data_IF_224947503883
#
_entry.id   IF_224947503883
#
_cell.length_a   1.000
_cell.length_b   1.000
_cell.length_c   1.000
_cell.angle_alpha   90.00
_cell.angle_beta   90.00
_cell.angle_gamma   90.00
#
_symmetry.space_group_name_H-M   'P 1'
#
loop_
_entity.id
_entity.type
_entity.pdbx_description
1 polymer ?
#
# COMPACT_ATOMS: atom_id res chain seq x y z
N UNK A 1 26.29 -10.71 -17.97
CA UNK A 1 26.13 -10.15 -17.00
C UNK A 1 24.58 -9.92 -17.43
N UNK A 2 23.51 -10.43 -17.74
CA UNK A 2 22.21 -10.71 -17.78
C UNK A 2 21.17 -9.24 -16.44
N UNK A 3 21.61 -8.25 -16.45
CA UNK A 3 21.00 -7.51 -16.07
C UNK A 3 19.36 -8.09 -16.04
N UNK A 4 18.84 -8.29 -15.19
CA UNK A 4 17.21 -9.25 -15.10
C UNK A 4 16.37 -7.66 -15.18
N UNK A 5 15.87 -7.74 -16.23
CA UNK A 5 14.66 -6.68 -16.80
C UNK A 5 13.71 -6.60 -16.17
N UNK A 6 13.34 -7.84 -15.58
CA UNK A 6 11.55 -7.88 -15.36
C UNK A 6 11.87 -6.82 -14.28
N UNK A 7 12.64 -7.27 -13.07
CA UNK A 7 12.94 -6.06 -11.76
C UNK A 7 11.29 -6.86 -11.24
N UNK A 8 11.25 -8.26 -10.82
CA UNK A 8 10.11 -9.12 -10.41
C UNK A 8 10.69 -8.33 -8.78
N UNK A 9 9.37 -8.02 -7.70
CA UNK A 9 9.49 -7.73 -6.84
C UNK A 9 10.12 -8.92 -5.72
N UNK A 10 11.58 -8.74 -5.80
CA UNK A 10 12.54 -9.97 -4.83
C UNK A 10 12.73 -9.13 -3.99
N UNK A 11 11.99 -9.88 -2.58
CA UNK A 11 12.20 -9.33 -1.16
C UNK A 11 13.35 -8.78 -0.57
N UNK A 12 14.51 -9.19 -1.11
CA UNK A 12 15.53 -8.51 -1.00
C UNK A 12 15.80 -7.22 -1.81
N UNK A 13 14.88 -6.67 -2.68
CA UNK A 13 15.39 -5.84 -3.39
C UNK A 13 14.42 -4.55 -3.12
N UNK A 14 13.59 -5.03 -2.32
CA UNK A 14 12.50 -4.06 -1.81
C UNK A 14 13.07 -3.11 -0.73
N UNK A 15 12.72 -1.94 -1.07
CA UNK A 15 13.57 -0.89 0.07
C UNK A 15 11.91 -0.77 1.12
N UNK A 16 12.07 -0.60 2.64
CA UNK A 16 10.65 -0.46 3.57
C UNK A 16 10.52 1.03 2.61
N UNK A 17 9.07 1.18 2.65
CA UNK A 17 8.63 3.14 2.55
C UNK A 17 9.49 4.13 3.14
N UNK A 18 9.56 3.35 4.33
CA UNK A 18 10.19 4.48 5.55
C UNK A 18 11.21 4.53 5.60
N UNK A 19 12.26 4.16 4.40
CA UNK A 19 13.67 4.17 4.13
C UNK A 19 13.85 5.37 3.33
N UNK A 20 13.22 5.57 2.67
CA UNK A 20 13.04 6.33 1.59
C UNK A 20 12.18 7.99 2.41
N UNK A 21 13.44 8.71 2.74
CA UNK A 21 12.79 9.84 3.36
C UNK A 21 11.86 11.00 2.54
N UNK A 22 12.09 10.95 1.27
CA UNK A 22 11.15 11.80 0.10
C UNK A 22 10.11 10.80 0.00
N UNK A 23 10.27 9.92 -0.93
CA UNK A 23 9.26 9.56 -1.35
C UNK A 23 8.49 8.50 -0.53
N UNK A 24 9.11 8.16 0.42
CA UNK A 24 7.92 8.04 2.38
C UNK A 24 6.84 8.83 2.78
N UNK A 25 7.20 10.40 2.66
CA UNK A 25 6.55 10.83 3.14
C UNK A 25 5.40 11.57 2.21
N UNK A 26 5.49 11.38 0.94
CA UNK A 26 3.97 11.07 -0.20
C UNK A 26 3.49 10.01 -0.10
N UNK A 27 4.28 8.93 0.17
CA UNK A 27 3.76 7.45 0.26
C UNK A 27 2.57 7.44 1.67
N UNK A 28 3.22 8.36 2.51
CA UNK A 28 2.06 8.38 4.02
C UNK A 28 1.16 9.52 3.53
N UNK A 29 1.43 10.83 3.01
CA UNK A 29 0.34 11.66 2.48
C UNK A 29 -0.88 11.02 1.91
N UNK A 30 -0.48 10.58 0.57
CA UNK A 30 -0.87 9.17 -0.46
C UNK A 30 -2.07 8.45 0.51
N UNK A 31 -1.32 7.88 1.18
CA UNK A 31 -2.35 7.22 2.22
C UNK A 31 -3.23 7.50 3.57
N UNK A 32 -2.59 8.89 3.63
CA UNK A 32 -3.80 9.65 4.85
C UNK A 32 -4.68 10.35 4.04
N UNK A 33 -4.61 10.88 2.69
CA UNK A 33 -5.71 10.95 1.34
C UNK A 33 -6.65 10.55 1.01
N UNK A 34 -5.85 8.97 0.67
CA UNK A 34 -7.05 7.93 0.02
C UNK A 34 -7.66 6.88 1.73
N UNK A 35 -7.20 7.57 2.89
CA UNK A 35 -7.62 6.60 3.85
C UNK A 35 -9.15 6.40 3.58
N UNK A 36 -10.00 7.27 3.69
CA UNK A 36 -11.20 6.74 3.42
C UNK A 36 -11.79 5.87 2.34
N UNK A 37 -11.24 5.95 1.54
CA UNK A 37 -11.32 4.51 -0.09
C UNK A 37 -10.64 3.29 0.77
N UNK A 38 -9.69 3.32 1.21
CA UNK A 38 -9.00 2.27 1.71
C UNK A 38 -9.76 1.85 2.43
N UNK A 39 -10.54 2.69 3.75
CA UNK A 39 -11.76 1.79 5.01
C UNK A 39 -12.75 1.47 4.18
N UNK A 40 -13.23 1.55 3.32
CA UNK A 40 -14.05 1.37 2.16
C UNK A 40 -13.83 -0.05 1.54
N UNK A 41 -12.82 0.11 1.38
CA UNK A 41 -12.49 -1.83 0.81
C UNK A 41 -12.83 -2.60 1.52
N UNK A 42 -11.96 -2.17 3.29
CA UNK A 42 -11.81 -3.09 4.18
C UNK A 42 -13.55 -3.34 4.75
N UNK A 43 -14.14 -2.36 4.40
CA UNK A 43 -15.44 -2.87 5.11
C UNK A 43 -16.45 -3.48 4.18
N UNK A 44 -16.54 -3.23 2.93
CA UNK A 44 -17.37 -4.30 1.69
C UNK A 44 -16.23 -5.68 2.22
N UNK A 45 -15.40 -5.65 3.03
CA UNK A 45 -14.62 -7.02 3.32
C UNK A 45 -15.61 -8.07 4.35
N UNK A 46 -15.34 -6.85 5.59
CA UNK A 46 -15.83 -7.03 6.45
C UNK A 46 -17.66 -7.57 6.36
N UNK A 47 -17.96 -6.49 5.85
CA UNK A 47 -19.58 -7.44 5.60
C UNK A 47 -19.84 -8.47 4.81
N UNK A 48 -18.61 -9.28 4.18
CA UNK A 48 -18.60 -10.89 3.01
C UNK A 48 -17.95 -11.41 3.92
N UNK A 49 -16.77 -11.09 4.63
CA UNK A 49 -15.94 -12.48 5.32
C UNK A 49 -16.02 -12.24 6.78
N UNK A 50 -16.85 -11.34 7.47
CA UNK A 50 -16.38 -11.00 8.65
C UNK A 50 -15.04 -9.89 8.99
N UNK A 51 -15.03 -9.96 10.09
CA UNK A 51 -13.58 -9.01 10.58
C UNK A 51 -12.46 -9.69 10.52
N UNK A 52 -11.55 -9.07 9.73
CA UNK A 52 -9.70 -9.86 10.18
C UNK A 52 -9.68 -9.76 11.13
N UNK A 53 -8.68 -10.44 11.74
CA UNK A 53 -7.80 -11.09 13.18
C UNK A 53 -6.87 -9.68 13.31
N UNK A 54 -6.84 -9.36 14.65
CA UNK A 54 -6.08 -8.69 15.06
C UNK A 54 -4.81 -8.12 14.22
N UNK A 55 -4.13 -7.32 13.47
CA UNK A 55 -2.81 -7.15 13.39
C UNK A 55 -2.91 -7.96 11.50
N UNK A 56 -3.96 -8.20 11.09
CA UNK A 56 -3.76 -8.43 9.64
C UNK A 56 -3.95 -7.16 8.85
N UNK A 57 -2.68 -7.49 8.12
CA UNK A 57 -1.95 -6.68 6.68
C UNK A 57 -1.69 -7.49 5.54
N UNK A 58 -1.65 -6.32 4.89
CA UNK A 58 -1.28 -6.59 3.68
C UNK A 58 -0.07 -5.70 2.98
N UNK A 59 0.80 -6.59 2.50
CA UNK A 59 2.30 -5.49 2.12
C UNK A 59 1.69 -5.78 0.65
N UNK A 60 2.15 -4.18 0.06
CA UNK A 60 2.39 -4.02 -1.18
C UNK A 60 3.52 -4.01 -2.09
N UNK A 61 3.89 -4.34 -2.81
CA UNK A 61 5.18 -3.89 -3.64
C UNK A 61 4.81 -2.60 -4.48
N UNK A 62 5.45 -1.71 -4.51
CA UNK A 62 5.45 -0.71 -5.66
C UNK A 62 6.64 -0.75 -6.55
N UNK A 63 6.33 -0.32 -7.77
CA UNK A 63 7.69 0.24 -8.34
C UNK A 63 6.71 1.50 -9.09
N UNK A 64 8.40 2.36 -8.80
CA UNK A 64 8.26 3.69 -9.07
C UNK A 64 9.13 3.96 -10.02
N UNK A 65 8.41 4.55 -11.14
CA UNK A 65 9.33 5.12 -12.36
C UNK A 65 9.95 5.94 -12.16
N UNK A 66 11.36 6.82 -12.55
CA UNK A 66 12.00 7.68 -12.51
C UNK A 66 11.18 9.08 -12.94
N UNK A 67 9.92 9.57 -13.35
CA UNK A 67 9.19 10.28 -13.52
C UNK A 67 8.04 10.29 -12.35
N UNK A 68 8.26 9.54 -11.23
CA UNK A 68 7.59 9.35 -9.77
C UNK A 68 6.01 8.59 -10.28
N UNK A 69 5.75 8.05 -11.52
CA UNK A 69 4.65 7.70 -11.29
C UNK A 69 4.93 5.95 -10.85
N UNK A 70 3.94 5.27 -10.63
CA UNK A 70 3.72 4.04 -10.08
C UNK A 70 3.49 3.24 -11.44
N UNK A 71 4.37 2.62 -11.99
CA UNK A 71 4.42 1.46 -12.71
C UNK A 71 4.03 0.50 -12.47
N UNK A 72 3.74 -0.42 -11.49
CA UNK A 72 3.34 -1.77 -10.97
C UNK A 72 3.09 -1.63 -9.54
N UNK A 73 1.61 -2.26 -9.05
CA UNK A 73 1.47 -2.89 -7.97
C UNK A 73 1.20 -4.38 -7.57
N UNK A 74 1.72 -5.03 -6.75
CA UNK A 74 1.39 -5.95 -6.51
C UNK A 74 1.53 -6.64 -5.11
N UNK A 75 1.24 -7.39 -5.04
CA UNK A 75 1.40 -7.93 -3.61
C UNK A 75 2.09 -9.05 -3.31
N UNK A 76 2.91 -8.55 -1.96
CA UNK A 76 3.92 -9.75 -1.98
C UNK A 76 3.53 -10.66 -1.11
N UNK A 77 3.00 -10.22 0.40
CA UNK A 77 2.30 -11.17 1.51
C UNK A 77 1.46 -10.09 1.97
N UNK A 78 0.57 -11.57 3.06
CA UNK A 78 -0.31 -10.95 3.49
C UNK A 78 -0.32 -11.58 4.76
N UNK A 79 -0.80 -10.77 6.17
CA UNK A 79 -1.31 -11.52 7.61
C UNK A 79 -2.60 -11.47 7.97
N UNK A 80 -3.16 -12.61 7.95
CA UNK A 80 -4.59 -13.01 8.73
C UNK A 80 -5.74 -12.95 7.83
N UNK A 81 -5.41 -12.17 6.52
CA UNK A 81 -6.17 -12.29 5.57
C UNK A 81 -5.72 -12.60 3.96
N UNK A 82 -6.44 -13.38 3.44
CA UNK A 82 -6.27 -14.08 1.80
C UNK A 82 -7.51 -13.31 0.94
N UNK A 83 -8.33 -12.25 1.17
CA UNK A 83 -8.95 -11.97 0.22
C UNK A 83 -9.12 -11.28 -0.94
N UNK A 84 -8.59 -11.79 -2.30
CA UNK A 84 -8.39 -11.54 -3.57
C UNK A 84 -9.16 -10.20 -4.02
N UNK A 85 -10.15 -9.93 -3.36
CA UNK A 85 -11.41 -9.02 -3.87
C UNK A 85 -11.07 -7.47 -2.82
N UNK A 86 -10.53 -7.60 -1.99
CA UNK A 86 -9.88 -6.80 -0.85
C UNK A 86 -8.32 -6.50 -1.46
N UNK A 87 -7.69 -7.21 -1.42
CA UNK A 87 -6.69 -7.02 -2.50
C UNK A 87 -6.13 -6.29 -3.78
N UNK A 88 -7.61 -6.33 -4.20
CA UNK A 88 -7.54 -5.86 -5.79
C UNK A 88 -8.14 -4.36 -5.45
N UNK A 89 -8.87 -4.18 -4.46
CA UNK A 89 -9.95 -2.87 -4.48
C UNK A 89 -9.23 -1.97 -3.81
N UNK A 90 -7.52 -2.01 -2.47
CA UNK A 90 -6.81 -1.36 -2.60
C UNK A 90 -5.79 -0.79 -3.10
N UNK A 91 -5.32 -2.26 -3.91
CA UNK A 91 -4.36 -2.47 -5.19
C UNK A 91 -4.57 -1.38 -6.12
N UNK A 92 -5.43 -1.13 -6.50
CA UNK A 92 -6.10 -0.37 -7.44
C UNK A 92 -6.29 0.96 -7.16
N UNK A 93 -6.63 1.53 -5.95
CA UNK A 93 -6.09 2.79 -5.19
C UNK A 93 -5.11 3.07 -5.36
N UNK A 94 -4.08 2.44 -4.97
CA UNK A 94 -2.71 2.77 -5.00
C UNK A 94 -1.69 2.74 -6.60
N UNK A 95 -2.43 1.80 -7.17
CA UNK A 95 -1.88 1.47 -8.57
C UNK A 95 -2.02 3.44 -9.28
N UNK A 96 -3.18 3.92 -8.61
CA UNK A 96 -3.57 5.29 -9.62
C UNK A 96 -3.09 6.82 -8.69
N UNK A 97 -1.76 5.76 -7.85
CA UNK A 97 -1.37 7.19 -6.70
C UNK A 97 -0.09 8.01 -8.16
N UNK A 98 -0.11 9.31 -7.77
CA UNK A 98 1.10 9.96 -8.48
C UNK A 98 1.76 10.86 -7.88
N UNK A 99 3.10 10.35 -7.46
CA UNK A 99 4.12 11.18 -6.84
C UNK A 99 4.76 12.09 -7.43
N UNK A 100 4.94 13.51 -6.78
CA UNK A 100 5.14 14.20 -7.02
C UNK A 100 6.81 14.31 -7.51
N UNK A 101 7.22 14.83 -9.02
CA UNK A 101 8.42 13.60 -9.29
C UNK A 101 9.27 12.97 -8.41
N UNK A 102 9.93 11.95 -8.16
CA UNK A 102 11.25 11.33 -7.85
C UNK A 102 12.34 12.34 -7.81
N UNK A 103 12.78 12.61 -6.38
CA UNK A 103 14.01 13.00 -5.97
C UNK A 103 15.31 12.55 -6.29
N UNK A 104 14.57 11.30 -6.93
CA UNK A 104 16.16 9.87 -7.62
C UNK A 104 15.47 9.65 -8.96
N UNK A 105 16.70 9.86 -9.77
CA UNK A 105 16.80 9.76 -10.98
C UNK A 105 16.40 8.26 -11.49
N UNK A 106 16.15 7.06 -10.78
CA UNK A 106 16.37 5.65 -11.01
C UNK A 106 14.93 5.35 -10.16
N UNK A 107 14.59 4.23 -11.13
CA UNK A 107 13.41 3.66 -10.85
C UNK A 107 13.13 2.93 -9.25
N UNK A 108 12.57 2.73 -8.54
CA UNK A 108 12.33 2.42 -7.02
C UNK A 108 11.55 1.39 -6.82
N UNK A 109 11.73 0.42 -6.33
CA UNK A 109 10.95 -0.53 -5.57
C UNK A 109 10.86 -0.53 -4.38
N UNK A 110 9.53 -0.38 -3.71
CA UNK A 110 9.25 0.06 -2.11
C UNK A 110 8.40 -1.10 -1.92
N UNK A 111 8.36 -0.94 -0.32
CA UNK A 111 6.97 -2.02 0.28
C UNK A 111 6.74 -1.41 0.91
N UNK A 112 5.17 -1.03 0.83
CA UNK A 112 3.93 -0.36 1.43
C UNK A 112 2.93 -1.48 2.51
N UNK A 113 3.39 -1.51 3.79
CA UNK A 113 2.67 -1.97 4.18
C UNK A 113 1.51 -1.61 4.83
N UNK A 114 0.37 -2.19 4.51
CA UNK A 114 -1.94 -2.02 5.10
C UNK A 114 -2.02 -2.16 5.82
N UNK A 115 -1.81 -1.87 7.34
CA UNK A 115 -2.47 -2.47 8.62
C UNK A 115 -4.08 -2.43 8.42
N UNK A 116 -4.90 -3.55 8.27
CA UNK A 116 -6.52 -3.14 8.15
C UNK A 116 -6.84 -3.08 9.21
N UNK A 117 -5.94 -3.28 10.89
CA UNK A 117 -6.72 -3.03 11.79
C UNK A 117 -6.82 -1.82 12.63
N UNK A 118 -5.80 -0.91 12.20
CA UNK A 118 -5.15 0.39 12.29
C UNK A 118 -6.22 1.14 11.81
N UNK A 119 -6.04 1.19 10.34
CA UNK A 119 -6.76 1.77 9.44
C UNK A 119 -8.49 1.93 9.88
N UNK A 120 -9.14 1.11 10.91
CA UNK A 120 -10.50 1.22 11.35
C UNK A 120 -10.95 1.57 11.96
N UNK A 121 -10.02 1.08 13.48
CA UNK A 121 -9.96 1.88 14.53
C UNK A 121 -9.97 3.16 14.99
N UNK A 122 -9.03 3.88 14.16
CA UNK A 122 -8.95 5.96 13.63
C UNK A 122 -10.83 6.29 13.16
N UNK A 123 -11.66 5.17 12.97
CA UNK A 123 -12.82 5.55 12.63
C UNK A 123 -13.96 5.87 14.15
N UNK A 124 -13.66 4.75 14.90
CA UNK A 124 -14.04 4.67 16.29
C UNK A 124 -14.29 6.02 17.22
N UNK A 125 -12.83 6.55 17.00
CA UNK A 125 -12.34 7.59 17.72
C UNK A 125 -12.95 9.01 17.86
N UNK A 126 -13.55 9.22 16.35
CA UNK A 126 -13.74 10.08 15.68
C UNK A 126 -15.50 10.35 15.97
N UNK A 127 -15.86 9.22 16.23
CA UNK A 127 -17.55 9.03 16.16
C UNK A 127 -17.90 9.33 18.05
N UNK A 128 -16.74 9.55 19.18
CA UNK A 128 -17.04 9.69 20.41
C UNK A 128 -16.74 11.06 21.17
N UNK A 129 -16.63 12.41 19.70
CA UNK A 129 -16.15 13.43 20.05
C UNK A 129 -17.64 14.63 19.24
N UNK A 130 -18.22 13.70 19.16
CA UNK A 130 -19.88 14.65 19.06
C UNK A 130 -20.98 14.22 19.72
#
# INVERSE_FOLDING_TARGET
MNRDQTGDFIPEKVLPVRANTGTGVQIQRLLNDNKRAIVKCIQRNVEREGWPVTGAAIKYGLRISAEGKLAQVSVLNFVGTNDALLMACIGRLVCDWKLDGGTESQEQLLELPINLTELVQGRSDDRLRH
#
